data_IF_896446113156
#
_entry.id   IF_896446113156
#
_cell.length_a   1.000
_cell.length_b   1.000
_cell.length_c   1.000
_cell.angle_alpha   90.00
_cell.angle_beta   90.00
_cell.angle_gamma   90.00
#
_symmetry.space_group_name_H-M   'P 1'
#
loop_
_entity.id
_entity.type
_entity.pdbx_description
1 polymer ?
#
# COMPACT_ATOMS: atom_id res chain seq x y z
N UNK A 1 12.12 -2.47 46.46
CA UNK A 1 11.14 -1.71 46.19
C UNK A 1 11.08 -1.27 45.20
N UNK A 2 9.78 -0.85 44.43
CA UNK A 2 9.67 -0.77 43.08
C UNK A 2 9.16 0.67 43.33
N UNK A 3 10.16 1.87 43.29
CA UNK A 3 9.63 2.92 42.41
C UNK A 3 9.01 2.87 40.79
N UNK A 4 7.90 2.77 40.80
CA UNK A 4 7.13 2.97 39.46
C UNK A 4 7.44 4.62 39.10
N UNK A 5 8.69 4.80 38.16
CA UNK A 5 8.36 6.28 37.61
C UNK A 5 7.34 6.29 35.99
N UNK A 6 6.02 6.65 36.78
CA UNK A 6 5.19 6.51 36.13
C UNK A 6 5.23 7.65 34.86
N UNK A 7 6.22 8.07 33.90
CA UNK A 7 6.22 9.12 33.19
C UNK A 7 7.27 9.23 31.96
N UNK A 8 7.85 7.97 31.78
CA UNK A 8 8.58 7.68 30.64
C UNK A 8 7.62 7.32 29.36
N UNK A 9 7.33 8.20 28.84
CA UNK A 9 7.03 7.91 27.53
C UNK A 9 8.33 8.04 26.75
N UNK A 10 8.24 6.24 26.69
CA UNK A 10 9.50 5.60 25.39
C UNK A 10 9.13 6.59 24.07
N UNK A 11 9.00 7.38 23.64
CA UNK A 11 9.43 7.88 22.36
C UNK A 11 10.56 7.13 21.95
N UNK A 12 10.57 6.19 21.74
CA UNK A 12 12.24 5.63 20.97
C UNK A 12 11.98 6.13 19.81
N UNK A 13 12.95 7.07 19.40
CA UNK A 13 13.66 7.98 18.49
C UNK A 13 13.61 6.77 17.64
N UNK A 14 12.44 7.23 16.53
CA UNK A 14 12.38 5.58 15.51
C UNK A 14 13.86 5.86 14.44
N UNK A 15 14.43 5.39 14.56
CA UNK A 15 15.96 4.87 13.41
C UNK A 15 15.12 5.28 11.94
N UNK A 16 16.26 6.14 11.49
CA UNK A 16 16.17 6.27 10.31
C UNK A 16 16.03 5.37 9.37
N UNK A 17 16.65 3.79 9.72
CA UNK A 17 16.27 2.80 9.25
C UNK A 17 14.77 1.84 9.20
N UNK A 18 14.38 2.16 10.31
CA UNK A 18 12.65 2.00 10.44
C UNK A 18 11.45 2.85 10.14
N UNK A 19 12.21 4.40 9.10
CA UNK A 19 11.15 4.63 8.51
C UNK A 19 11.07 4.17 7.13
N UNK A 20 12.07 3.18 6.97
CA UNK A 20 12.13 2.13 5.68
C UNK A 20 11.44 1.12 5.68
N UNK A 21 11.11 0.73 7.12
CA UNK A 21 9.36 -0.16 7.56
C UNK A 21 8.54 0.44 7.53
N UNK A 22 8.11 1.42 7.02
CA UNK A 22 6.55 1.78 6.33
C UNK A 22 5.63 0.87 5.46
N UNK A 23 5.12 -0.12 6.30
CA UNK A 23 5.03 -1.62 6.00
C UNK A 23 3.57 -1.07 4.44
N UNK A 24 4.33 -1.63 3.44
CA UNK A 24 3.23 -1.39 2.25
C UNK A 24 1.97 -2.13 2.45
N UNK A 25 1.29 -1.21 2.09
CA UNK A 25 -0.46 -1.48 1.98
C UNK A 25 -0.84 -1.84 0.89
N UNK A 26 -1.97 -2.69 0.55
CA UNK A 26 -2.76 -2.55 -0.57
C UNK A 26 -3.01 -1.81 -0.86
N UNK A 27 -3.71 -0.33 -0.59
CA UNK A 27 -3.85 0.76 -0.65
C UNK A 27 -2.88 1.53 -1.57
N UNK A 28 -1.24 1.63 -1.39
CA UNK A 28 -0.26 1.96 -1.93
C UNK A 28 -0.51 1.33 -3.55
N UNK A 29 -0.82 0.72 -3.75
CA UNK A 29 -0.60 -0.34 -5.18
C UNK A 29 -1.94 0.38 -5.73
N UNK A 30 -2.99 0.37 -5.25
CA UNK A 30 -4.55 0.89 -5.62
C UNK A 30 -4.09 2.50 -6.48
N UNK A 31 -3.36 3.17 -5.27
CA UNK A 31 -2.69 4.68 -5.37
C UNK A 31 -2.16 4.71 -6.92
N UNK A 32 -0.73 4.09 -6.64
CA UNK A 32 0.29 3.69 -7.70
C UNK A 32 -0.52 3.52 -9.16
N UNK A 33 -2.01 2.72 -9.19
CA UNK A 33 -2.59 2.24 -10.05
C UNK A 33 -3.58 3.47 -11.10
N UNK A 34 -3.28 4.00 -10.17
CA UNK A 34 -4.40 5.26 -10.16
C UNK A 34 -3.50 6.33 -10.61
N UNK A 35 -2.78 6.96 -9.99
CA UNK A 35 -1.23 8.01 -10.51
C UNK A 35 -0.43 7.76 -11.54
N UNK A 36 -0.15 6.21 -11.81
CA UNK A 36 1.01 5.87 -12.84
C UNK A 36 0.51 5.32 -14.16
N UNK A 37 -0.55 4.69 -13.65
CA UNK A 37 -0.81 3.79 -14.87
C UNK A 37 -2.40 4.25 -15.38
N UNK A 38 -2.61 5.44 -14.76
CA UNK A 38 -4.25 6.04 -15.38
C UNK A 38 -4.76 5.39 -15.10
N UNK A 39 -5.33 4.33 -14.01
CA UNK A 39 -6.31 3.67 -13.53
C UNK A 39 -6.29 1.88 -14.64
N UNK A 40 -5.09 1.78 -14.76
CA UNK A 40 -5.11 0.49 -15.76
C UNK A 40 -4.02 0.08 -15.91
N UNK A 41 -3.60 -1.30 -15.49
CA UNK A 41 -2.26 -1.52 -15.19
C UNK A 41 -2.39 -2.91 -15.97
N UNK A 42 -1.42 -3.35 -16.54
CA UNK A 42 -1.12 -4.46 -16.94
C UNK A 42 -0.23 -5.41 -15.89
N UNK A 43 -0.18 -6.60 -15.19
CA UNK A 43 0.68 -7.09 -14.54
C UNK A 43 2.01 -7.32 -14.52
N UNK A 44 2.12 -7.22 -15.02
CA UNK A 44 4.14 -7.44 -15.08
C UNK A 44 4.28 -6.19 -15.66
N UNK A 45 3.72 -5.35 -15.95
CA UNK A 45 4.77 -3.99 -16.14
C UNK A 45 4.58 -3.20 -14.98
N UNK A 46 3.34 -3.79 -14.13
CA UNK A 46 3.26 -2.90 -12.97
C UNK A 46 3.92 -3.29 -11.85
N UNK A 47 4.39 -4.54 -12.16
CA UNK A 47 5.21 -5.14 -10.80
C UNK A 47 6.50 -4.72 -11.05
N UNK A 48 7.17 -4.96 -11.84
CA UNK A 48 8.48 -4.55 -12.69
C UNK A 48 8.46 -2.51 -11.78
N UNK A 49 7.58 -1.91 -12.24
CA UNK A 49 7.54 -0.26 -12.50
C UNK A 49 7.63 0.39 -10.92
N UNK A 50 6.31 -0.80 -9.91
CA UNK A 50 6.33 -0.51 -8.86
C UNK A 50 6.70 -0.90 -7.73
N UNK A 51 7.73 -2.34 -8.04
CA UNK A 51 9.15 -2.43 -7.07
C UNK A 51 9.67 -1.71 -7.67
N UNK A 52 10.20 -0.94 -8.26
CA UNK A 52 11.18 0.34 -8.67
C UNK A 52 11.12 1.45 -7.74
N UNK A 53 9.85 1.64 -7.54
CA UNK A 53 9.42 3.10 -7.06
C UNK A 53 8.71 2.86 -6.19
N UNK A 54 8.57 1.62 -5.08
CA UNK A 54 8.17 1.58 -3.79
C UNK A 54 9.41 0.68 -2.89
N UNK A 55 10.57 0.54 -4.07
CA UNK A 55 11.52 0.23 -3.28
C UNK A 55 11.74 -1.22 -2.35
N UNK A 56 10.99 -1.93 -3.29
CA UNK A 56 10.97 -3.34 -2.92
C UNK A 56 11.08 -4.47 -3.84
N UNK A 57 10.76 -5.84 -3.55
CA UNK A 57 10.80 -6.74 -4.56
C UNK A 57 9.70 -7.17 -5.58
N UNK A 58 9.61 -7.93 -6.86
CA UNK A 58 8.24 -8.05 -7.04
C UNK A 58 7.60 -8.86 -6.67
N UNK A 59 7.96 -10.11 -5.97
CA UNK A 59 7.13 -10.83 -4.87
C UNK A 59 6.15 -10.10 -4.40
N UNK A 60 6.66 -9.15 -3.09
CA UNK A 60 6.12 -8.57 -2.45
C UNK A 60 4.64 -7.76 -3.01
N UNK A 61 5.19 -7.01 -3.90
CA UNK A 61 4.27 -6.11 -5.07
C UNK A 61 3.29 -7.44 -5.58
N UNK A 62 3.40 -8.44 -5.83
CA UNK A 62 2.39 -9.75 -6.41
C UNK A 62 1.76 -10.16 -5.06
N UNK A 63 1.94 -9.88 -4.09
CA UNK A 63 1.64 -10.42 -2.59
C UNK A 63 0.49 -9.42 -2.39
N UNK A 64 0.93 -7.67 -2.20
CA UNK A 64 -0.04 -7.29 -2.27
C UNK A 64 -1.24 -6.45 -3.15
N UNK A 65 -0.56 -7.13 -4.31
CA UNK A 65 -1.81 -6.61 -5.60
C UNK A 65 -3.20 -8.28 -5.33
N UNK A 66 -2.09 -9.14 -5.40
CA UNK A 66 -3.35 -10.42 -4.31
C UNK A 66 -4.38 -9.84 -3.22
N UNK A 67 -4.04 -9.01 -2.12
CA UNK A 67 -4.30 -8.71 -0.72
C UNK A 67 -5.45 -7.63 -1.74
N UNK A 68 -5.21 -6.44 -1.79
CA UNK A 68 -5.80 -6.09 -2.78
C UNK A 68 -7.44 -6.40 -4.19
N UNK A 69 -6.83 -7.69 -4.74
CA UNK A 69 -7.93 -7.85 -5.28
C UNK A 69 -8.52 -9.13 -4.05
N UNK A 70 -8.21 -9.74 -3.33
CA UNK A 70 -8.99 -10.41 -2.51
C UNK A 70 -9.84 -9.28 -1.12
N UNK A 71 -9.46 -8.07 -1.05
CA UNK A 71 -10.16 -6.91 -0.34
C UNK A 71 -10.97 -6.47 -1.17
N UNK A 72 -11.21 -6.56 -2.61
CA UNK A 72 -12.26 -5.95 -2.88
C UNK A 72 -11.84 -4.17 -3.51
N UNK A 73 -10.41 -3.94 -3.64
CA UNK A 73 -10.04 -3.01 -3.82
C UNK A 73 -9.78 -2.99 -5.49
N UNK A 74 -8.96 -3.89 -5.90
CA UNK A 74 -8.74 -4.23 -7.56
C UNK A 74 -9.36 -5.15 -8.53
N UNK A 75 -9.99 -5.57 -9.48
CA UNK A 75 -10.56 -6.18 -9.95
C UNK A 75 -9.83 -6.47 -11.34
N UNK A 76 -9.80 -8.03 -11.46
CA UNK A 76 -8.76 -8.35 -13.23
C UNK A 76 -9.93 -8.35 -13.84
N UNK A 77 -9.69 -7.69 -14.97
CA UNK A 77 -10.86 -7.77 -16.42
C UNK A 77 -9.85 -8.28 -17.12
N UNK A 78 -9.66 -9.43 -18.15
CA UNK A 78 -9.19 -9.74 -19.05
C UNK A 78 -7.38 -9.67 -18.91
N UNK A 79 -7.02 -10.11 -17.82
CA UNK A 79 -5.36 -9.70 -17.05
C UNK A 79 -5.26 -8.32 -17.35
N UNK A 80 -6.08 -7.46 -17.24
CA UNK A 80 -5.95 -6.01 -16.85
C UNK A 80 -6.36 -5.64 -15.19
N UNK A 81 -5.29 -5.27 -14.82
CA UNK A 81 -6.04 -5.00 -13.17
C UNK A 81 -6.40 -3.50 -13.08
N UNK A 82 -7.62 -3.46 -12.51
CA UNK A 82 -8.53 -1.72 -12.56
C UNK A 82 -8.71 -1.62 -11.26
N UNK A 83 -8.47 -0.80 -10.64
CA UNK A 83 -8.60 -0.09 -9.41
C UNK A 83 -10.42 -0.07 -8.85
N UNK A 84 -11.07 -0.61 -8.04
CA UNK A 84 -12.44 -0.31 -7.86
C UNK A 84 -12.18 1.43 -6.52
N UNK A 85 -12.54 2.26 -7.41
CA UNK A 85 -12.68 4.03 -6.91
C UNK A 85 -14.31 3.58 -6.76
N UNK A 86 -14.40 2.88 -5.55
CA UNK A 86 -15.74 3.78 -4.98
C UNK A 86 -15.97 5.16 -4.58
N UNK A 87 -16.63 5.95 -5.52
CA UNK A 87 -16.76 7.12 -5.34
C UNK A 87 -17.54 6.73 -4.00
N UNK A 88 -17.29 7.71 -2.89
CA UNK A 88 -17.49 7.99 -1.77
C UNK A 88 -18.77 9.04 -2.23
N UNK A 89 -20.59 8.37 -2.23
CA UNK A 89 -21.04 9.92 -2.62
C UNK A 89 -21.02 10.57 -1.85
N UNK A 90 -20.58 12.05 -2.34
CA UNK A 90 -20.78 13.41 -0.74
C UNK A 90 -21.79 12.78 -0.13
N UNK A 91 -21.82 12.68 1.22
CA UNK A 91 -22.56 13.51 1.94
C UNK A 91 -22.85 14.92 1.88
N UNK A 92 -22.79 15.30 0.65
CA UNK A 92 -23.63 17.03 1.14
C UNK A 92 -23.94 16.63 2.27
N UNK A 93 -23.42 17.35 3.31
CA UNK A 93 -24.30 18.00 4.77
C UNK A 93 -24.00 19.51 4.40
#
# INVERSE_FOLDING_TARGET
MLLRDRETLWYSEIDKDEMSKAKLLPKHIVNFIVEECKGRAVPTILYEMAAEKLHCSQIQIRELVKLAIDGGLIEKKRGILIPIIVKTRGKKD
#
